data_IF_828301213640
#
_entry.id   IF_828301213640
#
_cell.length_a   1.000
_cell.length_b   1.000
_cell.length_c   1.000
_cell.angle_alpha   90.00
_cell.angle_beta   90.00
_cell.angle_gamma   90.00
#
_symmetry.space_group_name_H-M   'P 1'
#
loop_
_entity.id
_entity.type
_entity.pdbx_description
1 polymer ?
#
# COMPACT_ATOMS: atom_id res chain seq x y z
N UNK A 1 -13.59 25.91 5.91
CA UNK A 1 -14.16 24.97 6.01
C UNK A 1 -13.49 24.09 5.68
N UNK A 2 -14.17 23.03 6.56
CA UNK A 2 -13.74 21.47 6.62
C UNK A 2 -14.29 20.27 6.07
N UNK A 3 -13.41 19.77 5.49
CA UNK A 3 -14.07 18.87 3.94
C UNK A 3 -14.21 17.61 4.61
N UNK A 4 -15.37 17.37 4.47
CA UNK A 4 -15.66 15.82 5.04
C UNK A 4 -15.38 14.92 4.31
N UNK A 5 -14.43 13.29 4.50
CA UNK A 5 -14.18 12.43 3.67
C UNK A 5 -14.73 11.61 4.00
N UNK A 6 -15.73 10.93 2.99
CA UNK A 6 -16.33 9.44 3.22
C UNK A 6 -15.64 8.12 3.26
N UNK A 7 -15.20 7.57 4.23
CA UNK A 7 -13.90 6.38 4.39
C UNK A 7 -15.01 4.78 3.63
N UNK A 8 -16.28 4.76 3.49
CA UNK A 8 -16.93 3.52 3.27
C UNK A 8 -17.39 3.73 1.67
N UNK A 9 -17.08 4.73 0.77
CA UNK A 9 -17.06 4.51 -0.44
C UNK A 9 -16.45 3.47 -1.26
N UNK A 10 -17.57 2.32 -1.97
CA UNK A 10 -17.41 0.62 -2.48
C UNK A 10 -16.15 0.82 -3.10
N UNK A 11 -16.59 1.52 -4.50
CA UNK A 11 -15.54 1.48 -5.47
C UNK A 11 -14.06 2.07 -4.77
N UNK A 12 -13.35 2.80 -3.95
CA UNK A 12 -12.42 3.19 -3.13
C UNK A 12 -12.15 1.85 -2.27
N UNK A 13 -13.04 1.31 -1.86
CA UNK A 13 -12.63 0.04 -0.88
C UNK A 13 -11.91 -0.66 -1.78
N UNK A 14 -12.49 -1.09 -2.99
CA UNK A 14 -12.17 -2.19 -3.80
C UNK A 14 -10.94 -2.19 -4.31
N UNK A 15 -11.14 -0.46 -4.92
CA UNK A 15 -9.36 -0.40 -5.34
C UNK A 15 -7.88 -0.32 -4.54
N UNK A 16 -8.24 -0.21 -2.95
CA UNK A 16 -7.59 -0.13 -2.19
C UNK A 16 -7.17 -1.47 -1.86
N UNK A 17 -8.64 -2.51 -1.66
CA UNK A 17 -8.00 -4.07 -1.57
C UNK A 17 -7.54 -4.64 -2.63
N UNK A 18 -7.45 -4.16 -4.11
CA UNK A 18 -6.95 -4.54 -4.99
C UNK A 18 -5.58 -4.32 -5.20
N UNK A 19 -4.52 -3.48 -4.28
CA UNK A 19 -3.36 -3.56 -4.19
C UNK A 19 -2.98 -4.15 -3.14
N UNK A 20 -3.78 -4.06 -1.91
CA UNK A 20 -3.84 -4.99 -0.58
C UNK A 20 -3.24 -6.34 -1.05
N UNK A 21 -3.89 -6.64 -1.84
CA UNK A 21 -4.07 -8.71 -1.94
C UNK A 21 -3.24 -8.66 -2.71
N UNK A 22 -2.70 -8.09 -3.51
CA UNK A 22 -1.01 -8.48 -4.32
C UNK A 22 -0.27 -9.09 -3.26
N UNK A 23 -0.12 -8.76 -1.83
CA UNK A 23 0.91 -8.75 -0.73
C UNK A 23 0.10 -9.79 0.09
N UNK A 24 -0.95 -10.72 -0.27
CA UNK A 24 -1.25 -11.43 0.73
C UNK A 24 -0.25 -12.78 0.50
N UNK A 25 -0.51 -13.13 2.13
CA UNK A 25 1.04 -14.23 2.29
C UNK A 25 2.20 -13.78 2.68
N UNK A 26 2.42 -12.22 3.02
CA UNK A 26 3.61 -11.66 3.66
C UNK A 26 3.43 -11.16 4.69
N UNK A 27 4.33 -11.98 5.82
CA UNK A 27 4.52 -11.31 6.77
C UNK A 27 3.80 -10.27 7.47
N UNK A 28 2.70 -10.46 8.54
CA UNK A 28 1.72 -9.31 8.99
C UNK A 28 2.70 -8.43 9.40
N UNK A 29 2.16 -7.43 9.99
CA UNK A 29 2.84 -6.23 10.77
C UNK A 29 2.50 -6.81 12.01
N UNK A 30 3.65 -7.12 13.08
CA UNK A 30 3.80 -7.41 14.45
C UNK A 30 3.77 -5.87 14.99
N UNK A 31 2.45 -5.86 16.22
CA UNK A 31 2.58 -5.05 17.29
C UNK A 31 3.56 -5.77 18.37
N UNK A 32 3.77 -4.14 19.06
CA UNK A 32 4.89 -4.03 20.42
C UNK A 32 4.88 -5.32 21.23
N UNK A 33 4.19 -6.22 21.14
CA UNK A 33 4.58 -7.57 22.68
C UNK A 33 5.18 -8.57 21.78
N UNK A 34 5.40 -8.52 20.22
CA UNK A 34 6.84 -9.75 20.08
C UNK A 34 8.19 -9.03 20.55
N UNK A 35 8.18 -9.99 21.33
CA UNK A 35 9.47 -10.10 21.85
C UNK A 35 10.19 -11.21 20.53
N UNK A 36 10.20 -10.61 19.54
CA UNK A 36 10.99 -11.72 17.95
C UNK A 36 11.97 -12.35 18.87
N UNK A 37 12.12 -13.30 18.41
CA UNK A 37 13.21 -14.21 18.54
C UNK A 37 14.15 -13.92 17.66
N UNK A 38 13.79 -12.34 17.18
CA UNK A 38 15.03 -11.95 16.76
C UNK A 38 15.86 -11.24 16.82
N UNK A 39 15.86 -11.94 18.38
CA UNK A 39 17.19 -10.91 19.03
C UNK A 39 18.67 -11.54 18.56
N UNK A 40 18.80 -12.49 17.66
CA UNK A 40 20.15 -13.14 17.22
C UNK A 40 20.17 -13.07 15.33
N UNK A 41 19.21 -12.10 15.12
CA UNK A 41 19.39 -11.69 13.20
C UNK A 41 18.89 -10.72 12.56
N UNK A 42 19.41 -9.54 13.84
CA UNK A 42 19.59 -8.34 13.56
C UNK A 42 20.68 -7.83 13.37
N UNK A 43 21.46 -8.91 13.35
CA UNK A 43 22.91 -8.41 12.49
C UNK A 43 23.39 -8.80 11.40
N UNK A 44 22.66 -9.27 10.45
CA UNK A 44 23.02 -10.01 9.44
C UNK A 44 22.71 -9.31 7.90
N UNK A 45 21.39 -8.23 7.97
CA UNK A 45 20.86 -7.71 7.23
C UNK A 45 20.72 -6.03 7.46
N UNK A 46 21.37 -5.90 8.81
CA UNK A 46 21.41 -4.35 8.95
C UNK A 46 22.64 -4.02 7.96
N UNK A 47 22.25 -3.21 6.71
CA UNK A 47 23.34 -2.50 6.03
C UNK A 47 23.46 -1.01 7.06
N UNK A 48 24.76 -0.98 7.29
CA UNK A 48 24.82 0.64 7.84
C UNK A 48 24.24 1.61 7.43
N UNK A 49 23.34 1.45 6.05
CA UNK A 49 22.54 2.63 5.49
C UNK A 49 20.99 2.10 5.89
N UNK A 50 20.45 1.50 6.33
CA UNK A 50 19.57 2.14 6.96
C UNK A 50 17.96 0.49 6.86
N UNK A 51 17.10 0.78 7.45
CA UNK A 51 15.89 -0.30 7.26
C UNK A 51 14.80 0.15 6.08
N UNK A 52 15.08 -1.28 5.40
CA UNK A 52 13.81 -1.24 3.96
C UNK A 52 12.43 -1.57 4.34
N UNK A 53 11.66 -1.80 3.16
CA UNK A 53 10.02 -2.38 3.31
C UNK A 53 10.61 -4.09 2.49
N UNK A 54 10.51 -5.14 3.48
CA UNK A 54 10.67 -6.40 2.75
C UNK A 54 10.11 -7.02 2.08
N UNK A 55 10.27 -7.22 0.61
CA UNK A 55 9.14 -8.52 0.31
C UNK A 55 9.80 -9.75 0.50
N UNK A 56 8.63 -10.54 1.17
CA UNK A 56 8.84 -11.98 1.26
C UNK A 56 8.36 -12.77 0.03
N UNK A 57 7.69 -12.19 -0.67
CA UNK A 57 6.78 -13.43 -1.54
C UNK A 57 7.68 -12.98 -2.68
N UNK A 58 7.35 -14.68 -3.11
CA UNK A 58 8.69 -15.04 -4.91
C UNK A 58 7.18 -14.64 -5.20
N UNK A 59 8.03 -14.68 -6.97
CA UNK A 59 6.88 -14.22 -8.16
C UNK A 59 6.04 -15.08 -7.90
N UNK A 60 6.04 -16.12 -7.91
CA UNK A 60 4.79 -17.75 -8.51
C UNK A 60 3.50 -16.82 -7.44
N UNK A 61 3.85 -16.15 -5.76
CA UNK A 61 3.16 -16.11 -4.98
C UNK A 61 2.33 -14.72 -5.54
N UNK A 62 3.23 -14.18 -5.76
CA UNK A 62 2.78 -12.44 -5.94
C UNK A 62 1.45 -12.51 -7.38
N UNK A 63 2.19 -13.61 -8.49
CA UNK A 63 0.92 -13.74 -9.60
C UNK A 63 0.25 -14.12 -9.40
N UNK A 64 0.44 -15.33 -8.53
CA UNK A 64 -1.31 -15.81 -8.00
C UNK A 64 -1.79 -14.88 -7.57
N UNK A 65 -1.65 -13.95 -6.37
CA UNK A 65 -2.00 -13.08 -6.05
C UNK A 65 -3.02 -12.19 -6.77
N UNK A 66 -2.39 -11.57 -7.93
CA UNK A 66 -2.20 -10.91 -9.33
C UNK A 66 -3.50 -11.19 -10.06
N UNK A 67 -3.31 -12.68 -10.29
CA UNK A 67 -4.48 -13.20 -10.85
C UNK A 67 -5.55 -13.61 -10.42
N UNK A 68 -5.32 -13.77 -8.99
CA UNK A 68 -7.27 -13.31 -8.00
C UNK A 68 -7.63 -12.44 -8.30
N UNK A 69 -6.89 -11.04 -8.15
CA UNK A 69 -7.21 -9.82 -7.69
C UNK A 69 -7.77 -9.63 -9.49
N UNK A 70 -7.23 -9.84 -10.29
CA UNK A 70 -7.41 -9.64 -11.58
C UNK A 70 -9.04 -10.56 -12.18
N UNK A 71 -9.22 -12.03 -11.58
CA UNK A 71 -10.42 -12.18 -11.62
C UNK A 71 -11.45 -12.09 -11.05
N UNK A 72 -11.25 -11.42 -9.80
CA UNK A 72 -12.69 -10.57 -9.06
C UNK A 72 -13.02 -9.78 -9.34
N UNK A 73 -11.92 -8.46 -10.22
CA UNK A 73 -12.38 -7.30 -10.87
C UNK A 73 -12.54 -7.57 -12.41
N UNK A 74 -13.36 -8.83 -13.27
CA UNK A 74 -13.43 -9.34 -14.23
C UNK A 74 -12.77 -8.80 -15.44
N UNK A 75 -11.24 -8.96 -15.17
CA UNK A 75 -9.80 -8.44 -15.72
C UNK A 75 -9.16 -10.00 -16.35
N UNK A 76 -8.63 -9.89 -17.58
CA UNK A 76 -7.58 -10.81 -18.10
C UNK A 76 -6.50 -11.05 -17.47
N UNK A 77 -6.35 -12.47 -16.95
CA UNK A 77 -5.46 -13.19 -16.13
C UNK A 77 -3.96 -12.71 -16.98
N UNK A 78 -2.83 -12.24 -15.91
CA UNK A 78 -1.66 -11.82 -16.49
C UNK A 78 -1.03 -13.49 -16.25
N UNK A 79 -0.44 -14.06 -17.20
CA UNK A 79 0.38 -15.44 -17.55
C UNK A 79 1.75 -15.59 -16.85
N UNK A 80 2.39 -14.40 -17.04
CA UNK A 80 3.72 -14.51 -16.55
C UNK A 80 4.21 -12.93 -15.55
N UNK A 81 4.72 -13.04 -14.67
CA UNK A 81 5.41 -11.89 -14.23
C UNK A 81 7.07 -11.81 -15.04
N UNK A 82 7.63 -10.99 -14.33
CA UNK A 82 9.25 -10.82 -14.46
C UNK A 82 9.58 -10.91 -13.45
N UNK A 83 10.83 -11.42 -12.52
CA UNK A 83 11.61 -11.31 -11.18
C UNK A 83 11.86 -10.12 -11.13
N UNK A 84 11.24 -9.09 -10.45
CA UNK A 84 12.18 -7.77 -10.03
C UNK A 84 11.10 -6.49 -10.49
N UNK A 85 10.39 -7.21 -11.82
CA UNK A 85 10.02 -6.21 -12.64
C UNK A 85 8.28 -5.99 -12.05
N UNK A 86 8.36 -5.89 -10.97
CA UNK A 86 6.37 -5.38 -10.09
C UNK A 86 6.26 -4.18 -10.69
N UNK A 87 5.37 -3.83 -12.14
CA UNK A 87 4.49 -3.18 -12.33
C UNK A 87 3.29 -3.31 -12.27
N UNK A 88 2.16 -2.56 -11.50
CA UNK A 88 0.76 -2.70 -11.67
C UNK A 88 0.20 -1.71 -11.98
N UNK A 89 -0.58 -1.45 -12.62
CA UNK A 89 -1.65 -0.84 -13.21
C UNK A 89 -3.35 -0.35 -11.90
N UNK A 90 -3.75 0.85 -11.61
CA UNK A 90 -5.05 1.00 -10.98
C UNK A 90 -5.68 1.84 -11.89
N UNK A 91 -6.63 1.41 -12.90
CA UNK A 91 -7.16 2.25 -13.53
C UNK A 91 -8.62 3.19 -12.77
N UNK A 92 -8.74 4.27 -12.72
CA UNK A 92 -9.69 5.22 -12.05
C UNK A 92 -10.28 6.44 -13.10
N UNK A 93 -11.41 6.42 -13.11
CA UNK A 93 -12.49 8.03 -13.45
C UNK A 93 -11.51 9.01 -12.98
N UNK A 94 -11.76 10.08 -13.52
CA UNK A 94 -11.11 11.28 -13.39
C UNK A 94 -12.39 11.86 -11.59
N UNK A 95 -12.43 12.61 -10.61
CA UNK A 95 -13.36 12.99 -9.74
C UNK A 95 -13.50 11.77 -9.06
N UNK A 96 -13.38 10.53 -9.44
CA UNK A 96 -13.42 9.12 -8.18
C UNK A 96 -12.28 9.19 -6.77
N UNK A 97 -11.26 10.00 -6.40
CA UNK A 97 -10.57 10.49 -5.29
C UNK A 97 -9.44 9.36 -5.24
N UNK A 98 -8.86 8.97 -6.73
CA UNK A 98 -7.58 8.14 -6.90
C UNK A 98 -6.41 8.60 -5.92
N UNK A 99 -6.38 10.28 -5.80
CA UNK A 99 -5.29 11.11 -4.51
C UNK A 99 -5.88 10.11 -3.20
N UNK A 100 -7.11 10.23 -2.59
CA UNK A 100 -7.12 9.52 -1.57
C UNK A 100 -7.07 7.73 -1.12
N UNK A 101 -7.28 7.16 -2.28
CA UNK A 101 -6.90 5.98 -2.76
C UNK A 101 -5.89 5.58 -2.54
N UNK A 102 -4.93 5.79 -3.23
CA UNK A 102 -3.24 5.59 -2.87
C UNK A 102 -2.68 6.20 -1.82
N UNK A 103 -3.42 6.74 -1.59
CA UNK A 103 -3.04 7.75 0.08
C UNK A 103 -3.19 6.33 1.29
N UNK A 104 -4.62 6.04 1.09
CA UNK A 104 -5.27 5.16 2.11
C UNK A 104 -4.85 4.05 2.27
N UNK A 105 -4.52 3.07 0.32
CA UNK A 105 -3.60 2.32 0.34
C UNK A 105 -2.58 2.07 1.16
N UNK A 106 -1.45 3.48 1.12
CA UNK A 106 -0.14 3.88 2.32
C UNK A 106 -0.31 3.01 3.42
N UNK A 107 -1.50 3.59 4.24
CA UNK A 107 -1.89 3.48 5.45
C UNK A 107 -2.32 1.86 5.19
N UNK A 108 -2.87 1.31 4.55
CA UNK A 108 -3.53 -0.40 4.80
C UNK A 108 -2.30 -0.99 4.26
N UNK A 109 -1.15 -0.45 3.34
CA UNK A 109 0.25 -1.55 3.64
C UNK A 109 0.53 -1.92 4.93
N UNK A 110 1.35 -0.57 5.27
CA UNK A 110 1.48 -0.18 6.47
C UNK A 110 1.04 -1.20 7.57
N UNK A 111 -0.21 -1.25 7.81
CA UNK A 111 -1.70 -2.08 8.89
C UNK A 111 -1.53 -3.43 8.61
N UNK A 112 -1.59 -3.91 7.61
CA UNK A 112 -1.50 -5.05 6.91
C UNK A 112 -0.04 -5.66 6.85
N UNK A 113 0.71 -5.12 6.86
CA UNK A 113 2.33 -5.46 6.22
C UNK A 113 3.70 -4.72 7.02
N UNK A 114 3.31 -3.69 7.18
CA UNK A 114 4.65 -3.09 7.91
C UNK A 114 5.11 -2.20 6.93
N UNK A 115 4.79 -2.45 5.91
CA UNK A 115 5.11 -1.12 4.93
C UNK A 115 5.25 -0.05 5.36
N UNK A 116 6.45 0.55 5.12
CA UNK A 116 6.76 1.99 5.94
C UNK A 116 7.73 3.53 5.50
N UNK A 117 8.46 2.75 4.42
CA UNK A 117 8.57 3.67 3.41
C UNK A 117 7.86 3.58 1.66
N UNK A 118 7.62 4.67 1.47
CA UNK A 118 6.70 5.41 -0.26
C UNK A 118 7.38 6.53 -1.23
N UNK A 119 7.45 6.06 -2.18
CA UNK A 119 8.25 7.31 -2.73
C UNK A 119 6.35 7.86 -3.83
N UNK A 120 6.04 8.74 -3.36
CA UNK A 120 5.05 9.45 -4.74
C UNK A 120 5.56 9.85 -5.58
N UNK A 121 5.72 9.42 -7.20
CA UNK A 121 6.09 10.54 -8.35
C UNK A 121 5.01 10.74 -8.57
N UNK A 122 5.42 11.87 -8.75
CA UNK A 122 4.32 12.92 -9.72
C UNK A 122 5.09 13.84 -11.57
N UNK A 123 3.94 14.20 -12.17
CA UNK A 123 4.19 14.49 -13.56
C UNK A 123 5.24 15.92 -13.47
N UNK A 124 4.25 17.17 -12.18
CA UNK A 124 4.52 18.52 -12.43
C UNK A 124 4.66 18.89 -10.69
N UNK A 125 5.37 20.17 -10.65
CA UNK A 125 4.92 20.42 -9.62
C UNK A 125 3.91 21.11 -8.85
N UNK A 126 2.92 21.75 -9.62
CA UNK A 126 0.95 21.71 -9.28
C UNK A 126 0.67 20.49 -8.91
N UNK A 127 1.10 19.29 -9.48
CA UNK A 127 0.44 17.96 -8.74
C UNK A 127 0.83 17.75 -7.41
N UNK A 128 1.99 17.88 -7.67
CA UNK A 128 2.99 17.78 -6.22
C UNK A 128 2.51 18.63 -5.23
N UNK A 129 2.71 19.30 -5.29
CA UNK A 129 1.73 21.07 -4.69
C UNK A 129 0.60 20.18 -4.18
N UNK A 130 -0.88 19.73 -5.24
CA UNK A 130 -1.91 19.19 -4.27
C UNK A 130 -1.97 18.44 -3.63
N UNK A 131 -0.51 17.34 -4.19
CA UNK A 131 -0.41 15.74 -3.23
C UNK A 131 -0.30 16.31 -1.69
N UNK A 132 1.01 17.09 -1.79
CA UNK A 132 1.31 17.59 -0.31
C UNK A 132 -0.10 18.61 0.38
N UNK A 133 -0.67 19.44 -0.09
CA UNK A 133 -1.95 19.84 0.47
C UNK A 133 -2.76 19.06 1.17
N UNK A 134 -3.29 17.68 -0.32
CA UNK A 134 -3.83 16.38 0.20
C UNK A 134 -3.62 15.60 1.85
N UNK A 135 -2.14 15.66 1.64
CA UNK A 135 -1.71 14.59 2.90
C UNK A 135 -2.01 15.78 4.42
N UNK A 136 -1.70 17.17 4.14
CA UNK A 136 -2.48 17.66 5.36
C UNK A 136 -3.84 18.01 5.43
N UNK A 137 -4.64 18.07 4.38
CA UNK A 137 -6.14 18.12 4.68
C UNK A 137 -7.04 16.83 5.59
N UNK A 138 -5.95 15.21 5.00
CA UNK A 138 -6.48 14.00 5.74
C UNK A 138 -5.85 13.72 6.97
N UNK A 139 -5.03 14.14 7.33
CA UNK A 139 -3.99 14.20 8.71
C UNK A 139 -5.12 13.65 9.70
N UNK A 140 -6.52 14.53 9.67
CA UNK A 140 -7.00 14.32 10.95
C UNK A 140 -7.94 12.89 10.83
N UNK A 141 -8.33 13.23 9.21
CA UNK A 141 -9.35 11.99 9.36
C UNK A 141 -8.42 10.40 9.15
N UNK A 142 -7.08 10.43 8.60
CA UNK A 142 -6.54 9.07 8.77
C UNK A 142 -6.17 9.08 10.09
N UNK A 143 -5.82 9.85 10.93
CA UNK A 143 -5.28 9.92 12.81
C UNK A 143 -6.70 9.09 13.27
N UNK A 144 -8.11 9.42 12.70
CA UNK A 144 -9.47 8.49 13.40
C UNK A 144 -9.13 7.67 12.73
N UNK A 145 -9.18 7.31 11.42
CA UNK A 145 -9.32 6.26 10.64
C UNK A 145 -8.20 4.76 11.41
N UNK A 146 -7.32 5.35 11.56
CA UNK A 146 -6.13 4.26 12.31
C UNK A 146 -5.75 3.81 13.30
N UNK A 147 -6.77 5.13 14.05
CA UNK A 147 -6.76 4.85 15.85
C UNK A 147 -5.44 5.39 16.60
N UNK A 148 -5.05 6.53 15.62
CA UNK A 148 -3.48 7.26 16.21
C UNK A 148 -2.47 6.56 16.55
N UNK A 149 -2.21 5.32 15.47
CA UNK A 149 -0.92 4.57 15.79
C UNK A 149 -0.05 5.21 14.98
#
# INVERSE_FOLDING_TARGET
>A
MKLKFDKNLEYQQQAIASVVDLFRGQTPMNTNFTVSAYNGQIGLFDTENGIGNRLELDEEEILKNLQEVQLRNGLPQTKFLKAGEYDFDIEMETGTGKTYVYLRTIFELYKNYGFSKFIIVVPSIAIKEGVYKTLQITEEHFKELYDNT
#
